data_IF_747041533590
#
_entry.id   IF_747041533590
#
_cell.length_a   1.000
_cell.length_b   1.000
_cell.length_c   1.000
_cell.angle_alpha   90.00
_cell.angle_beta   90.00
_cell.angle_gamma   90.00
#
_symmetry.space_group_name_H-M   'P 1'
#
loop_
_entity.id
_entity.type
_entity.pdbx_description
1 polymer ?
#
# COMPACT_ATOMS: atom_id res chain seq x y z
N UNK A 1 -69.14 -27.78 -0.70
CA UNK A 1 -68.08 -28.13 -0.52
C UNK A 1 -67.49 -27.87 -1.90
N UNK A 2 -66.84 -26.34 -2.12
CA UNK A 2 -66.29 -25.88 -2.82
C UNK A 2 -64.77 -26.83 -3.10
N UNK A 3 -64.86 -27.32 -4.11
CA UNK A 3 -63.42 -28.14 -4.24
C UNK A 3 -62.38 -27.06 -4.96
N UNK A 4 -61.41 -26.55 -4.62
CA UNK A 4 -60.55 -25.54 -4.94
C UNK A 4 -59.64 -26.93 -5.66
N UNK A 5 -59.38 -26.14 -7.18
CA UNK A 5 -58.27 -26.65 -8.19
C UNK A 5 -57.10 -26.11 -8.11
N UNK A 6 -56.04 -26.26 -7.61
CA UNK A 6 -54.53 -26.05 -7.39
C UNK A 6 -54.18 -25.68 -8.83
N UNK A 7 -54.12 -24.57 -9.26
CA UNK A 7 -53.45 -24.66 -10.25
C UNK A 7 -51.94 -24.54 -10.24
N UNK A 8 -51.37 -25.86 -10.89
CA UNK A 8 -50.18 -26.39 -11.30
C UNK A 8 -49.56 -25.39 -11.99
N UNK A 9 -48.63 -24.30 -11.18
CA UNK A 9 -47.77 -23.30 -12.05
C UNK A 9 -46.87 -23.77 -12.85
N UNK A 10 -46.61 -24.05 -14.06
CA UNK A 10 -45.61 -24.69 -14.92
C UNK A 10 -44.82 -23.78 -14.49
N UNK A 11 -43.70 -24.70 -14.00
CA UNK A 11 -42.27 -24.76 -13.34
C UNK A 11 -41.56 -24.84 -14.18
N UNK A 12 -41.10 -24.10 -15.13
CA UNK A 12 -39.61 -24.38 -16.25
C UNK A 12 -38.70 -24.35 -15.79
N UNK A 13 -38.04 -25.84 -15.82
CA UNK A 13 -36.84 -25.95 -15.11
C UNK A 13 -35.78 -25.31 -16.26
N UNK A 14 -34.42 -24.33 -15.52
CA UNK A 14 -33.74 -24.32 -17.09
C UNK A 14 -33.04 -25.58 -16.83
N UNK A 15 -32.53 -25.03 -18.62
CA UNK A 15 -32.06 -26.17 -19.09
C UNK A 15 -30.92 -26.20 -18.60
N UNK A 16 -30.16 -27.66 -19.02
CA UNK A 16 -28.31 -28.09 -18.57
C UNK A 16 -27.91 -27.10 -19.22
N UNK A 17 -28.08 -27.11 -20.85
CA UNK A 17 -27.21 -26.37 -21.57
C UNK A 17 -27.20 -24.98 -21.21
N UNK A 18 -28.35 -24.07 -20.81
CA UNK A 18 -28.42 -22.53 -20.65
C UNK A 18 -27.57 -22.48 -19.12
N UNK A 19 -27.40 -23.81 -18.26
CA UNK A 19 -26.98 -23.58 -17.01
C UNK A 19 -24.87 -23.96 -17.35
N UNK A 20 -24.70 -24.51 -18.11
CA UNK A 20 -23.17 -25.03 -18.86
C UNK A 20 -22.57 -23.48 -19.51
N UNK A 21 -23.59 -22.59 -20.19
CA UNK A 21 -22.82 -21.99 -21.37
C UNK A 21 -22.60 -21.00 -20.34
N UNK A 22 -23.28 -20.23 -18.68
CA UNK A 22 -23.29 -19.58 -17.87
C UNK A 22 -22.54 -20.02 -17.49
N UNK A 23 -22.01 -20.52 -16.52
CA UNK A 23 -20.26 -21.35 -16.19
C UNK A 23 -19.32 -20.91 -16.65
N UNK A 24 -19.38 -21.31 -18.25
CA UNK A 24 -18.17 -21.04 -19.44
C UNK A 24 -17.73 -19.46 -19.68
N UNK A 25 -18.98 -18.90 -19.78
CA UNK A 25 -18.71 -17.47 -19.74
C UNK A 25 -18.48 -16.91 -18.34
N UNK A 26 -18.79 -17.15 -17.40
CA UNK A 26 -18.10 -16.63 -15.99
C UNK A 26 -16.99 -17.13 -15.80
N UNK A 27 -16.46 -18.24 -16.43
CA UNK A 27 -14.75 -18.74 -16.22
C UNK A 27 -13.91 -18.38 -17.33
N UNK A 28 -14.57 -17.84 -18.25
CA UNK A 28 -13.62 -16.78 -19.19
C UNK A 28 -13.58 -15.23 -19.07
N UNK A 29 -14.24 -15.09 -18.11
CA UNK A 29 -14.54 -13.12 -17.55
C UNK A 29 -13.68 -13.48 -16.48
N UNK A 30 -14.08 -14.68 -15.03
CA UNK A 30 -13.30 -14.52 -14.25
C UNK A 30 -11.70 -14.84 -14.50
N UNK A 31 -11.11 -15.55 -15.13
CA UNK A 31 -10.28 -15.55 -15.94
C UNK A 31 -8.89 -14.05 -16.33
N UNK A 32 -10.01 -13.31 -17.09
CA UNK A 32 -9.60 -11.84 -17.35
C UNK A 32 -9.52 -11.05 -16.19
N UNK A 33 -10.27 -11.02 -15.33
CA UNK A 33 -10.59 -10.18 -13.93
C UNK A 33 -9.26 -10.64 -13.09
N UNK A 34 -9.13 -11.73 -13.07
CA UNK A 34 -8.42 -12.19 -11.92
C UNK A 34 -6.41 -11.16 -12.59
N UNK A 35 -6.28 -11.43 -13.93
CA UNK A 35 -4.75 -10.94 -14.29
C UNK A 35 -5.25 -9.87 -14.15
N UNK A 36 -6.04 -8.62 -14.64
CA UNK A 36 -6.05 -7.33 -14.53
C UNK A 36 -5.99 -6.76 -13.46
N UNK A 37 -7.07 -7.70 -12.29
CA UNK A 37 -7.10 -7.27 -11.28
C UNK A 37 -5.76 -7.21 -10.06
N UNK A 38 -4.54 -8.35 -10.22
CA UNK A 38 -3.17 -8.10 -9.76
C UNK A 38 -2.56 -6.95 -9.83
N UNK A 39 -2.38 -6.69 -11.06
CA UNK A 39 -2.04 -5.05 -11.75
C UNK A 39 -2.64 -3.82 -11.47
N UNK A 40 -3.82 -3.90 -10.81
CA UNK A 40 -4.26 -2.10 -10.43
C UNK A 40 -4.29 -2.90 -9.02
N UNK A 41 -4.46 -3.47 -8.35
CA UNK A 41 -4.00 -3.68 -6.62
C UNK A 41 -2.63 -3.51 -6.11
N UNK A 42 -1.60 -3.83 -6.97
CA UNK A 42 -0.44 -3.63 -7.40
C UNK A 42 0.01 -2.00 -7.38
N UNK A 43 -0.80 -1.12 -8.01
CA UNK A 43 -0.22 -0.13 -8.24
C UNK A 43 -0.77 0.79 -7.35
N UNK A 44 -2.37 0.46 -6.61
CA UNK A 44 -2.85 0.59 -5.08
C UNK A 44 -2.09 0.96 -4.51
N UNK A 45 -1.20 -0.18 -3.66
CA UNK A 45 -0.19 -0.34 -3.08
C UNK A 45 1.20 0.33 -3.10
N UNK A 46 1.45 0.60 -4.55
CA UNK A 46 2.65 1.33 -4.53
C UNK A 46 2.03 2.50 -4.43
N UNK A 47 1.15 3.41 -4.78
CA UNK A 47 0.36 4.41 -4.60
C UNK A 47 0.54 4.73 -2.82
N UNK A 48 -0.20 3.82 -1.96
CA UNK A 48 -0.44 3.75 -1.10
C UNK A 48 1.40 3.97 -0.13
N UNK A 49 2.04 3.48 -0.64
CA UNK A 49 3.60 3.22 -0.39
C UNK A 49 4.04 4.54 -0.11
N UNK A 50 3.83 4.94 -1.34
CA UNK A 50 4.62 6.63 -2.16
C UNK A 50 3.96 7.58 -0.79
N UNK A 51 2.42 7.64 -0.43
CA UNK A 51 1.72 8.73 0.13
C UNK A 51 2.05 8.51 2.21
N UNK A 52 2.83 7.17 1.91
CA UNK A 52 2.91 7.45 3.50
C UNK A 52 4.54 7.77 3.44
N UNK A 53 5.91 7.49 2.74
CA UNK A 53 6.74 7.86 2.51
C UNK A 53 6.62 9.96 2.43
N UNK A 54 6.13 10.40 1.73
CA UNK A 54 5.75 11.73 1.95
C UNK A 54 5.14 12.07 2.94
N UNK A 55 3.99 11.55 3.86
CA UNK A 55 3.32 11.94 4.92
C UNK A 55 5.07 11.86 6.35
N UNK A 56 5.81 10.37 6.46
CA UNK A 56 6.83 10.62 6.70
C UNK A 56 7.93 12.08 6.83
N UNK A 57 8.22 12.34 5.45
CA UNK A 57 8.81 13.11 5.24
C UNK A 57 8.54 13.97 5.54
N UNK A 58 7.01 14.90 5.05
CA UNK A 58 5.99 15.95 6.01
C UNK A 58 6.39 16.06 7.56
N UNK A 59 6.15 15.23 8.50
CA UNK A 59 6.14 15.06 9.84
C UNK A 59 8.05 14.93 10.09
N UNK A 60 9.12 14.50 9.26
CA UNK A 60 10.42 14.46 9.72
C UNK A 60 10.93 16.22 9.84
N UNK A 61 10.41 17.03 8.41
CA UNK A 61 10.81 18.46 8.16
C UNK A 61 9.99 18.85 8.88
N UNK A 62 8.61 18.90 9.52
CA UNK A 62 7.93 19.58 10.64
C UNK A 62 9.27 19.36 12.18
N UNK A 63 9.00 18.32 12.41
CA UNK A 63 10.11 17.89 13.53
C UNK A 63 11.09 19.07 13.80
N UNK A 64 12.28 18.96 12.31
CA UNK A 64 13.02 19.73 12.53
C UNK A 64 12.73 20.92 12.20
N UNK A 65 11.95 21.51 12.27
CA UNK A 65 11.33 22.87 11.98
C UNK A 65 10.91 23.32 13.56
N UNK A 66 10.26 22.50 14.36
CA UNK A 66 10.11 23.20 15.40
C UNK A 66 11.15 22.38 16.56
N UNK A 67 12.25 21.52 16.49
CA UNK A 67 12.87 21.44 17.38
C UNK A 67 14.22 21.47 16.65
N UNK A 68 14.60 21.47 15.74
CA UNK A 68 16.04 21.74 15.15
C UNK A 68 16.69 20.54 14.83
N UNK A 69 16.10 19.17 15.24
CA UNK A 69 16.33 17.84 14.63
C UNK A 69 15.35 17.06 13.91
N UNK A 70 16.01 16.20 13.11
CA UNK A 70 15.40 14.96 12.31
C UNK A 70 14.38 14.11 13.48
N UNK A 71 13.71 13.26 13.22
CA UNK A 71 13.70 12.22 13.97
C UNK A 71 14.37 10.98 13.82
N UNK A 72 15.55 10.12 14.80
CA UNK A 72 16.86 9.48 15.13
C UNK A 72 15.94 8.30 15.26
N UNK A 73 14.93 7.56 15.59
CA UNK A 73 14.25 6.70 15.22
C UNK A 73 12.31 6.58 14.59
N UNK A 74 11.86 5.47 15.02
CA UNK A 74 10.79 5.59 14.41
C UNK A 74 9.70 5.82 15.49
N UNK A 75 9.60 6.12 17.14
CA UNK A 75 9.50 6.44 18.03
C UNK A 75 9.12 8.09 17.85
N UNK A 76 10.25 8.74 17.77
CA UNK A 76 10.77 10.06 17.62
C UNK A 76 9.63 10.77 16.37
N UNK A 77 9.77 9.92 15.49
CA UNK A 77 8.51 10.10 13.81
C UNK A 77 7.29 9.66 14.05
N UNK A 78 6.65 8.74 14.79
CA UNK A 78 5.39 8.44 15.44
C UNK A 78 4.63 9.17 16.60
N UNK A 79 5.40 9.65 17.53
CA UNK A 79 5.10 10.51 19.05
C UNK A 79 5.03 12.14 18.53
N UNK A 80 5.64 12.41 17.42
CA UNK A 80 5.53 13.82 17.30
C UNK A 80 4.59 14.11 16.44
N UNK A 81 3.76 15.33 17.08
CA UNK A 81 2.48 15.49 17.16
C UNK A 81 2.04 17.08 16.29
N UNK A 82 2.88 17.65 15.97
CA UNK A 82 2.92 19.49 15.09
C UNK A 82 1.64 19.51 14.03
N UNK A 83 1.78 18.28 13.45
CA UNK A 83 0.72 18.07 11.92
C UNK A 83 -0.11 16.68 12.83
N UNK A 84 -0.63 16.81 13.49
CA UNK A 84 -1.69 15.69 13.51
C UNK A 84 -2.71 14.77 12.75
N UNK A 85 -2.79 15.96 11.59
CA UNK A 85 -3.29 14.90 9.94
C UNK A 85 -2.32 14.49 9.29
N UNK A 86 -0.98 15.22 9.88
CA UNK A 86 0.05 14.02 9.23
C UNK A 86 0.55 12.90 9.51
N UNK A 87 0.72 12.76 11.02
CA UNK A 87 0.90 11.97 11.81
C UNK A 87 0.27 10.27 11.96
N UNK A 88 -1.27 11.07 12.02
CA UNK A 88 -2.57 10.15 11.81
C UNK A 88 -2.20 9.42 10.91
N UNK A 89 -1.77 9.71 9.66
CA UNK A 89 -1.75 9.01 8.01
C UNK A 89 0.01 8.42 8.04
N UNK A 90 0.66 8.15 9.06
CA UNK A 90 1.67 7.32 9.38
C UNK A 90 1.50 6.28 9.29
N UNK A 91 1.58 4.88 8.79
CA UNK A 91 1.03 3.85 8.97
C UNK A 91 1.69 2.46 10.74
N UNK A 92 1.18 2.53 10.70
CA UNK A 92 1.75 1.74 12.32
C UNK A 92 2.19 0.38 12.20
N UNK A 93 3.64 1.11 12.06
CA UNK A 93 4.76 -0.19 11.63
C UNK A 93 6.12 0.15 10.43
N UNK A 94 6.11 1.42 10.50
CA UNK A 94 7.56 2.22 9.98
C UNK A 94 8.34 1.89 10.71
N UNK A 95 9.20 1.13 10.18
CA UNK A 95 10.27 0.19 10.52
C UNK A 95 11.75 1.44 10.73
N UNK A 96 12.46 0.96 11.59
CA UNK A 96 13.21 2.32 12.02
C UNK A 96 15.04 1.47 12.00
N UNK A 97 16.31 1.59 10.80
CA UNK A 97 17.46 0.76 11.43
C UNK A 97 18.56 1.47 11.16
N UNK A 98 19.40 1.39 11.08
CA UNK A 98 21.08 1.53 10.53
C UNK A 98 21.06 1.15 9.10
N UNK A 99 20.95 0.10 8.46
CA UNK A 99 20.99 -0.86 7.30
C UNK A 99 19.84 -0.67 6.32
N UNK A 100 19.58 -0.31 5.56
CA UNK A 100 18.82 -0.83 4.04
C UNK A 100 17.97 -2.15 4.03
N UNK A 101 16.85 -2.23 3.98
CA UNK A 101 16.44 -3.19 3.03
C UNK A 101 16.65 -3.31 2.03
N UNK A 102 16.78 -4.83 1.54
CA UNK A 102 17.42 -5.42 0.37
C UNK A 102 16.22 -5.72 -0.32
N UNK A 103 15.41 -6.06 0.11
CA UNK A 103 14.16 -6.94 0.10
C UNK A 103 12.54 -6.13 0.48
N UNK A 104 11.51 -6.06 -0.53
CA UNK A 104 10.54 -5.59 -0.17
C UNK A 104 10.22 -6.23 0.87
N UNK A 105 9.52 -5.71 2.01
CA UNK A 105 8.81 -6.59 3.97
C UNK A 105 7.48 -6.33 3.44
N UNK A 106 6.55 -6.84 2.19
CA UNK A 106 5.13 -6.81 1.94
C UNK A 106 4.98 -5.14 1.05
N UNK A 107 3.96 -5.27 0.89
CA UNK A 107 3.47 -3.83 -0.07
C UNK A 107 3.10 -2.98 0.35
N UNK A 108 2.83 -2.62 1.61
CA UNK A 108 3.06 -0.84 2.10
C UNK A 108 4.24 -0.49 3.44
N UNK A 109 5.21 -1.60 3.15
CA UNK A 109 6.21 -1.48 3.68
C UNK A 109 6.79 -0.09 3.43
N UNK A 110 7.40 0.56 4.43
CA UNK A 110 8.39 1.71 4.70
C UNK A 110 9.02 1.99 5.82
N UNK A 111 10.28 2.17 5.29
CA UNK A 111 11.66 1.86 6.63
C UNK A 111 12.36 3.57 6.65
N UNK A 112 12.51 4.01 7.30
CA UNK A 112 13.13 5.25 7.96
C UNK A 112 14.66 5.25 8.35
N UNK A 113 15.46 5.81 7.94
CA UNK A 113 16.83 5.44 7.89
C UNK A 113 17.32 6.60 8.97
N UNK A 114 17.52 6.74 9.80
CA UNK A 114 17.88 8.23 10.19
C UNK A 114 19.56 8.52 10.44
N UNK A 115 19.91 9.37 9.92
CA UNK A 115 21.61 9.86 9.42
C UNK A 115 21.60 11.09 11.48
N UNK A 116 21.46 10.57 12.32
CA UNK A 116 21.46 11.11 13.24
C UNK A 116 20.61 12.62 13.93
N UNK A 117 21.09 13.91 13.81
CA UNK A 117 19.49 14.71 13.84
C UNK A 117 19.81 15.46 12.68
N UNK A 118 20.44 15.22 11.77
CA UNK A 118 20.60 15.84 10.62
C UNK A 118 20.21 15.55 9.48
N UNK A 119 19.35 14.67 9.48
CA UNK A 119 18.07 13.97 8.49
C UNK A 119 18.55 12.63 8.25
N UNK A 120 17.51 11.87 7.05
CA UNK A 120 17.34 10.92 7.13
C UNK A 120 17.37 10.44 5.57
N UNK A 121 16.89 9.35 5.44
CA UNK A 121 16.07 8.64 4.11
C UNK A 121 14.75 7.96 4.65
N UNK A 122 13.92 8.11 3.65
CA UNK A 122 12.95 7.32 3.63
C UNK A 122 12.75 5.87 2.28
N UNK A 123 12.90 4.39 2.86
CA UNK A 123 12.84 3.86 2.09
C UNK A 123 11.68 3.25 1.60
N UNK A 124 11.00 2.83 0.50
CA UNK A 124 9.54 2.06 0.25
C UNK A 124 9.87 1.32 -1.05
N UNK A 125 9.01 0.18 -1.38
CA UNK A 125 9.16 -0.43 -2.51
C UNK A 125 7.84 0.14 -3.71
N UNK A 126 8.14 0.38 -4.55
CA UNK A 126 7.06 0.38 -6.17
C UNK A 126 6.77 -1.28 -6.26
N UNK A 127 5.77 -1.40 -6.11
CA UNK A 127 5.23 -3.23 -6.63
C UNK A 127 4.24 -2.61 -7.79
N UNK A 128 4.28 -1.97 -8.76
CA UNK A 128 3.63 -2.02 -9.69
C UNK A 128 4.62 -2.42 -10.84
N UNK A 129 5.89 -2.63 -10.87
CA UNK A 129 6.64 -3.20 -11.84
C UNK A 129 6.66 -4.89 -11.42
N UNK A 130 7.00 -6.02 -12.55
CA UNK A 130 7.12 -7.08 -12.18
C UNK A 130 7.73 -7.50 -11.18
N UNK A 131 8.93 -6.44 -11.00
CA UNK A 131 9.83 -6.89 -10.06
C UNK A 131 9.71 -6.00 -8.93
N UNK A 132 9.85 -6.16 -8.11
CA UNK A 132 9.25 -4.50 -6.75
C UNK A 132 10.91 -3.38 -6.70
N UNK A 133 10.75 -2.56 -7.43
CA UNK A 133 11.97 -2.00 -7.08
C UNK A 133 11.81 -0.54 -5.98
N UNK A 134 13.04 -0.94 -5.21
CA UNK A 134 13.18 -0.01 -4.31
C UNK A 134 12.90 1.45 -4.18
N UNK A 135 12.71 2.48 -3.39
CA UNK A 135 12.95 4.00 -4.15
C UNK A 135 13.03 5.20 -2.46
N UNK A 136 13.33 5.59 -2.99
CA UNK A 136 13.92 6.59 -1.68
C UNK A 136 13.83 7.81 -1.66
N UNK A 137 13.12 8.24 -0.76
CA UNK A 137 12.96 10.35 -0.20
C UNK A 137 14.10 10.64 0.44
N UNK A 138 14.34 11.38 0.83
CA UNK A 138 15.70 12.16 1.80
C UNK A 138 14.71 13.39 2.74
N UNK A 139 15.37 13.64 3.55
CA UNK A 139 14.75 14.50 4.63
C UNK A 139 16.14 15.43 5.21
N UNK A 140 16.27 16.00 4.98
CA UNK A 140 17.56 17.15 5.67
C UNK A 140 19.02 16.70 5.09
N UNK A 141 20.16 16.01 5.53
CA UNK A 141 21.32 16.20 5.24
C UNK A 141 21.11 14.46 4.76
N UNK A 142 19.76 13.53 4.96
CA UNK A 142 20.12 12.26 3.78
C UNK A 142 20.39 12.59 2.70
N UNK A 143 21.61 12.28 2.42
CA UNK A 143 22.42 12.26 1.11
C UNK A 143 21.56 11.68 -0.25
N UNK A 144 21.26 12.55 -1.20
CA UNK A 144 20.89 12.53 -1.97
C UNK A 144 21.56 11.82 -3.55
N UNK A 145 22.08 10.78 -2.91
CA UNK A 145 23.30 10.16 -3.73
C UNK A 145 22.96 8.80 -4.54
N UNK A 146 22.09 9.56 -4.99
CA UNK A 146 22.23 8.70 -6.75
C UNK A 146 20.70 7.88 -6.90
N UNK A 147 19.92 7.99 -5.95
CA UNK A 147 18.42 7.29 -5.86
C UNK A 147 18.49 5.98 -5.44
N UNK A 148 19.51 5.01 -5.62
CA UNK A 148 19.92 3.57 -5.34
C UNK A 148 20.17 3.33 -4.07
N UNK A 149 20.76 3.81 -3.38
CA UNK A 149 20.99 3.64 -1.75
C UNK A 149 20.66 4.83 -0.15
N UNK A 150 21.11 4.24 0.74
CA UNK A 150 20.57 4.91 1.34
C UNK A 150 21.90 5.69 2.41
N UNK A 151 22.80 6.26 2.60
CA UNK A 151 23.79 6.90 3.03
C UNK A 151 24.05 7.68 4.14
#
# INVERSE_FOLDING_TARGET
MANKKIKSKNQKGFTIVELLIVIVVIGILAAITIVAYSGITNRGYAAQAMTNAENIQKVAEAMNADTGAYPVDATALTTYSATAAAVAKIPTGVTTGAAQVTTGTGKTYVQYLPKGTTGGCIQWWDYAAATPVAKYDYVGNGVTGNGTTCV
#
